data_IF_160369962782
#
_entry.id   IF_160369962782
#
_cell.length_a   1.000
_cell.length_b   1.000
_cell.length_c   1.000
_cell.angle_alpha   90.00
_cell.angle_beta   90.00
_cell.angle_gamma   90.00
#
_symmetry.space_group_name_H-M   'P 1'
#
loop_
_entity.id
_entity.type
_entity.pdbx_description
1 polymer ?
#
# COMPACT_ATOMS: atom_id res chain seq x y z
N UNK A 1 -18.33 9.87 -4.36
CA UNK A 1 -16.95 10.39 -4.54
C UNK A 1 -16.29 8.83 -5.44
N UNK A 2 -15.67 9.14 -6.79
CA UNK A 2 -15.32 8.16 -7.46
C UNK A 2 -14.31 7.22 -6.50
N UNK A 3 -14.55 5.73 -7.34
CA UNK A 3 -14.04 4.74 -6.34
C UNK A 3 -12.51 4.34 -6.52
N UNK A 4 -11.81 4.88 -8.16
CA UNK A 4 -10.91 5.28 -8.06
C UNK A 4 -9.84 6.15 -7.10
N UNK A 5 -10.53 7.14 -7.25
CA UNK A 5 -10.01 8.23 -6.43
C UNK A 5 -9.85 8.01 -4.92
N UNK A 6 -10.42 6.32 -4.25
CA UNK A 6 -10.90 6.61 -2.94
C UNK A 6 -9.62 5.25 -3.07
N UNK A 7 -9.46 4.86 -4.20
CA UNK A 7 -8.39 3.46 -4.21
C UNK A 7 -6.79 4.40 -4.17
N UNK A 8 -6.81 5.42 -4.90
CA UNK A 8 -5.71 6.19 -5.23
C UNK A 8 -5.01 6.89 -3.96
N UNK A 9 -5.94 7.04 -2.97
CA UNK A 9 -5.81 7.51 -1.79
C UNK A 9 -5.03 6.90 -0.88
N UNK A 10 -5.79 5.39 -0.67
CA UNK A 10 -5.53 4.22 0.14
C UNK A 10 -4.18 3.71 -0.20
N UNK A 11 -3.69 4.08 -1.83
CA UNK A 11 -2.59 3.57 -2.27
C UNK A 11 -1.40 4.78 -1.79
N UNK A 12 -1.68 5.82 -1.68
CA UNK A 12 -0.81 6.79 -1.09
C UNK A 12 -0.55 6.55 0.10
N UNK A 13 -1.83 6.37 0.75
CA UNK A 13 -1.37 6.45 2.28
C UNK A 13 -0.89 5.23 2.74
N UNK A 14 -0.95 3.99 2.47
CA UNK A 14 -0.49 2.76 2.39
C UNK A 14 1.23 2.91 2.29
N UNK A 15 1.52 3.62 0.93
CA UNK A 15 2.55 3.71 0.64
C UNK A 15 3.58 4.75 1.77
N UNK A 16 2.99 5.46 2.04
CA UNK A 16 3.63 6.96 3.25
C UNK A 16 3.50 5.50 4.87
N UNK A 17 2.79 4.87 4.85
CA UNK A 17 2.80 3.91 6.26
C UNK A 17 4.18 3.04 6.04
N UNK A 18 4.02 2.33 4.74
CA UNK A 18 4.79 1.18 4.45
C UNK A 18 6.53 1.92 4.61
N UNK A 19 7.17 3.21 3.99
CA UNK A 19 7.92 3.92 4.25
C UNK A 19 8.69 4.13 5.25
N UNK A 20 7.11 4.68 6.38
CA UNK A 20 7.63 5.07 7.86
C UNK A 20 7.94 3.66 8.61
N UNK A 21 7.27 2.84 8.51
CA UNK A 21 7.70 1.34 8.66
C UNK A 21 8.73 0.71 8.82
N UNK A 22 9.51 0.99 7.30
CA UNK A 22 10.83 0.39 6.82
C UNK A 22 11.74 1.70 8.10
N UNK A 23 11.52 3.04 8.42
CA UNK A 23 12.46 3.52 9.11
C UNK A 23 12.09 3.23 10.40
N UNK A 24 11.12 3.09 10.69
CA UNK A 24 11.15 2.86 12.35
C UNK A 24 11.44 1.70 12.70
N UNK A 25 11.84 0.42 11.82
CA UNK A 25 12.16 -0.95 12.10
C UNK A 25 13.57 -1.05 11.78
N UNK A 26 14.27 0.24 11.49
CA UNK A 26 15.72 0.15 11.45
C UNK A 26 16.53 -0.60 9.52
N UNK A 27 15.06 -1.16 8.39
CA UNK A 27 15.11 -1.11 7.39
C UNK A 27 14.95 -2.48 7.50
N UNK A 28 14.24 -3.64 8.44
CA UNK A 28 14.12 -4.33 8.41
C UNK A 28 12.92 -4.60 7.84
N UNK A 29 13.28 -5.43 6.35
CA UNK A 29 12.06 -5.99 5.92
C UNK A 29 11.02 -6.64 6.21
N UNK A 30 11.18 -7.94 6.89
CA UNK A 30 10.90 -8.96 7.21
C UNK A 30 10.06 -9.25 8.67
N UNK A 31 10.28 -7.03 8.99
CA UNK A 31 9.51 -7.20 10.26
C UNK A 31 8.00 -7.22 9.52
N UNK A 32 7.18 -8.23 10.45
CA UNK A 32 5.27 -8.67 10.55
C UNK A 32 4.72 -7.44 9.84
N UNK A 33 4.90 -5.96 10.44
CA UNK A 33 3.86 -5.20 10.35
C UNK A 33 4.67 -4.36 8.27
N UNK A 34 6.07 -4.64 8.07
CA UNK A 34 6.44 -3.90 7.20
C UNK A 34 5.81 -5.24 6.35
N UNK A 35 5.92 -6.40 6.11
CA UNK A 35 5.11 -7.48 5.32
C UNK A 35 3.64 -6.97 4.96
N UNK A 36 2.81 -6.78 6.36
CA UNK A 36 1.53 -6.61 6.27
C UNK A 36 1.20 -5.58 4.83
N UNK A 37 1.62 -4.45 5.94
CA UNK A 37 1.59 -3.00 5.02
C UNK A 37 2.16 -3.17 3.29
N UNK A 38 3.41 -4.04 2.86
CA UNK A 38 3.59 -4.70 1.73
C UNK A 38 2.48 -5.47 1.20
N UNK A 39 1.52 -5.95 2.01
CA UNK A 39 0.84 -6.80 1.07
C UNK A 39 -0.62 -6.16 0.61
N UNK A 40 -0.75 -5.30 1.84
CA UNK A 40 -1.59 -4.11 2.20
C UNK A 40 -2.02 -3.13 0.23
N UNK A 41 -0.45 -2.75 -0.22
CA UNK A 41 -0.07 -2.25 -0.86
C UNK A 41 -0.34 -2.85 -2.08
N UNK A 42 0.07 -3.92 -2.21
CA UNK A 42 -0.05 -5.26 -3.34
C UNK A 42 -1.51 -5.18 -3.90
N UNK A 43 -2.75 -5.43 -3.05
CA UNK A 43 -3.56 -5.53 -3.16
C UNK A 43 -4.66 -4.71 -3.55
N UNK A 44 -4.07 -3.16 -3.07
CA UNK A 44 -4.98 -2.05 -3.77
C UNK A 44 -3.83 -1.64 -4.52
N UNK A 45 -3.15 -1.84 -5.34
CA UNK A 45 -2.30 -2.17 -6.63
C UNK A 45 -3.22 -3.00 -7.70
N UNK A 46 -3.45 -4.17 -7.52
CA UNK A 46 -3.89 -5.01 -8.37
C UNK A 46 -5.13 -4.62 -8.43
N UNK A 47 -6.14 -4.31 -7.39
CA UNK A 47 -7.38 -3.85 -7.60
C UNK A 47 -7.32 -2.46 -8.60
N UNK A 48 -6.61 -1.54 -8.48
CA UNK A 48 -6.46 -0.39 -9.13
C UNK A 48 -6.27 -0.40 -10.53
N UNK A 49 -5.11 -1.17 -11.14
CA UNK A 49 -4.90 -2.08 -12.37
C UNK A 49 -6.04 -2.71 -12.61
N UNK A 50 -7.04 -3.32 -12.05
CA UNK A 50 -8.01 -3.87 -12.45
C UNK A 50 -9.17 -3.19 -13.09
N UNK A 51 -9.74 -1.84 -12.39
CA UNK A 51 -10.11 -0.89 -12.71
C UNK A 51 -10.44 0.13 -13.62
N UNK A 52 -8.67 0.32 -13.97
CA UNK A 52 -8.24 1.10 -15.14
C UNK A 52 -8.31 -0.03 -16.36
N UNK A 53 -8.41 -1.28 -16.33
CA UNK A 53 -8.41 -2.34 -17.33
C UNK A 53 -9.93 -2.38 -18.19
N UNK A 54 -10.89 -2.25 -16.81
CA UNK A 54 -12.48 -2.32 -17.53
C UNK A 54 -13.24 -0.76 -17.66
#
# INVERSE_FOLDING_TARGET
MNQLLKLEKKIRKTRKKLHQLIKDKDGNLLDPEVVEASQELDVFMVNYSEMLRN
#
